data_IF_910189386865
#
_entry.id   IF_910189386865
#
_cell.length_a   1.000
_cell.length_b   1.000
_cell.length_c   1.000
_cell.angle_alpha   90.00
_cell.angle_beta   90.00
_cell.angle_gamma   90.00
#
_symmetry.space_group_name_H-M   'P 1'
#
loop_
_entity.id
_entity.type
_entity.pdbx_description
1 polymer ?
#
# COMPACT_ATOMS: atom_id res chain seq x y z
N UNK A 1 18.75 -1.59 -17.03
CA UNK A 1 17.75 -3.05 -16.84
C UNK A 1 16.32 -2.62 -16.80
N UNK A 2 15.36 -2.36 -17.48
CA UNK A 2 14.30 -1.84 -17.60
C UNK A 2 13.77 -2.93 -17.06
N UNK A 3 12.93 -3.27 -15.68
CA UNK A 3 12.27 -4.11 -14.92
C UNK A 3 10.94 -3.63 -15.54
N UNK A 4 10.32 -4.55 -16.48
CA UNK A 4 8.87 -3.87 -17.01
C UNK A 4 7.65 -4.97 -16.64
N UNK A 5 8.39 -6.40 -16.63
CA UNK A 5 7.36 -7.29 -16.70
C UNK A 5 7.11 -7.61 -15.27
N UNK A 6 6.16 -8.54 -14.47
CA UNK A 6 6.04 -9.10 -13.85
C UNK A 6 7.09 -10.37 -13.40
N UNK A 7 7.50 -11.26 -14.67
CA UNK A 7 8.52 -12.24 -14.74
C UNK A 7 9.88 -11.27 -14.66
N UNK A 8 10.46 -9.78 -14.45
CA UNK A 8 11.53 -9.88 -14.20
C UNK A 8 11.56 -9.49 -12.84
N UNK A 9 10.56 -9.04 -12.12
CA UNK A 9 10.41 -8.84 -11.42
C UNK A 9 10.91 -10.12 -9.87
N UNK A 10 10.14 -11.22 -10.72
CA UNK A 10 10.20 -12.14 -9.61
C UNK A 10 12.14 -12.99 -10.28
N UNK A 11 12.52 -12.63 -11.41
CA UNK A 11 13.92 -12.90 -11.68
C UNK A 11 14.42 -12.03 -10.82
N UNK A 12 14.82 -11.06 -10.17
CA UNK A 12 15.42 -9.93 -9.77
C UNK A 12 14.97 -10.44 -9.02
N UNK A 13 13.95 -10.92 -7.72
CA UNK A 13 13.98 -11.63 -6.23
C UNK A 13 15.30 -12.78 -6.18
N UNK A 14 14.65 -13.83 -7.16
CA UNK A 14 15.43 -14.96 -7.14
C UNK A 14 17.26 -14.59 -7.33
N UNK A 15 17.56 -14.22 -8.13
CA UNK A 15 18.86 -13.64 -8.35
C UNK A 15 19.43 -12.99 -7.12
N UNK A 16 18.33 -11.87 -6.10
CA UNK A 16 19.06 -12.07 -5.20
C UNK A 16 19.64 -13.01 -3.75
N UNK A 17 18.26 -13.78 -4.05
CA UNK A 17 18.57 -15.11 -3.33
C UNK A 17 19.50 -16.03 -3.34
N UNK A 18 19.63 -16.32 -5.01
CA UNK A 18 20.80 -17.00 -5.45
C UNK A 18 22.78 -15.97 -5.58
N UNK A 19 22.20 -14.90 -5.17
CA UNK A 19 23.35 -14.18 -4.83
C UNK A 19 23.70 -14.02 -3.35
N UNK A 20 22.81 -14.25 -2.78
CA UNK A 20 23.22 -14.37 -1.12
C UNK A 20 23.03 -16.18 -1.14
N UNK A 21 23.32 -16.92 -1.97
CA UNK A 21 22.89 -18.26 -1.27
C UNK A 21 24.12 -19.09 -2.66
N UNK A 22 25.43 -19.10 -2.50
CA UNK A 22 26.40 -19.12 -3.86
C UNK A 22 26.36 -20.71 -4.38
N UNK A 23 25.46 -21.23 -4.24
CA UNK A 23 25.13 -22.94 -4.88
C UNK A 23 24.45 -23.35 -5.42
N UNK A 24 22.89 -23.08 -5.59
CA UNK A 24 21.98 -23.77 -6.09
C UNK A 24 20.77 -23.89 -7.37
N UNK A 25 20.86 -22.50 -7.64
CA UNK A 25 19.95 -22.04 -9.05
C UNK A 25 20.21 -21.98 -10.53
N UNK A 26 21.07 -22.50 -10.54
CA UNK A 26 21.32 -22.34 -12.41
C UNK A 26 20.18 -22.67 -13.21
N UNK A 27 19.39 -23.44 -12.78
CA UNK A 27 17.89 -23.39 -13.48
C UNK A 27 16.59 -23.89 -12.37
N UNK A 28 15.80 -22.33 -12.88
CA UNK A 28 14.61 -22.91 -12.31
C UNK A 28 13.26 -22.82 -12.97
N UNK A 29 13.15 -23.98 -12.38
CA UNK A 29 11.71 -24.64 -13.63
C UNK A 29 11.01 -23.71 -13.61
N UNK A 30 10.28 -23.55 -14.98
CA UNK A 30 9.26 -22.89 -15.81
C UNK A 30 7.90 -22.32 -14.86
N UNK A 31 7.65 -23.98 -14.18
CA UNK A 31 6.90 -24.15 -13.31
C UNK A 31 7.12 -22.71 -11.58
N UNK A 32 7.92 -23.07 -11.35
CA UNK A 32 8.30 -22.29 -10.13
C UNK A 32 8.13 -20.71 -9.99
N UNK A 33 8.45 -20.25 -11.66
CA UNK A 33 8.23 -19.56 -11.90
C UNK A 33 6.77 -18.24 -11.84
N UNK A 34 5.81 -19.73 -12.38
CA UNK A 34 4.66 -19.31 -12.35
C UNK A 34 3.72 -19.00 -10.93
N UNK A 35 4.63 -20.15 -10.23
CA UNK A 35 3.94 -20.22 -8.67
C UNK A 35 4.61 -18.92 -7.68
N UNK A 36 5.98 -18.71 -8.21
CA UNK A 36 6.42 -16.77 -7.89
C UNK A 36 6.06 -15.65 -8.29
N UNK A 37 5.35 -15.76 -9.56
CA UNK A 37 4.08 -14.54 -9.83
C UNK A 37 2.83 -14.71 -8.85
N UNK A 38 2.35 -15.49 -9.07
CA UNK A 38 0.96 -16.04 -7.73
C UNK A 38 1.14 -15.37 -6.74
N UNK A 39 2.60 -15.59 -6.25
CA UNK A 39 2.64 -15.03 -4.40
C UNK A 39 3.18 -13.44 -4.97
N UNK A 40 3.45 -13.30 -5.72
CA UNK A 40 3.72 -11.98 -6.36
C UNK A 40 2.40 -11.02 -5.94
N UNK A 41 1.71 -11.64 -6.96
CA UNK A 41 -0.05 -10.98 -7.35
C UNK A 41 -0.33 -11.15 -5.39
N UNK A 42 -0.74 -12.58 -4.83
CA UNK A 42 -0.93 -12.31 -3.55
C UNK A 42 -0.31 -11.56 -2.59
N UNK A 43 1.06 -11.18 -2.43
CA UNK A 43 1.55 -10.32 -1.61
C UNK A 43 1.67 -8.64 -2.08
N UNK A 44 1.27 -8.22 -3.45
CA UNK A 44 0.64 -6.93 -3.96
C UNK A 44 -0.60 -6.74 -3.15
N UNK A 45 -1.50 -7.65 -3.25
CA UNK A 45 -3.21 -7.42 -2.78
C UNK A 45 -3.30 -7.55 -1.49
N UNK A 46 -2.76 -8.12 -0.68
CA UNK A 46 -2.74 -7.85 0.86
C UNK A 46 -2.04 -6.64 1.23
N UNK A 47 -0.98 -6.29 0.31
CA UNK A 47 -0.74 -4.88 0.48
C UNK A 47 -1.43 -3.89 0.50
N UNK A 48 -1.99 -4.13 -0.54
CA UNK A 48 -3.14 -3.13 -1.43
C UNK A 48 -4.23 -2.75 -0.72
N UNK A 49 -4.89 -3.77 -0.27
CA UNK A 49 -6.24 -3.85 1.15
C UNK A 49 -7.04 -3.15 0.25
N UNK A 50 -7.56 -3.45 -1.35
CA UNK A 50 -8.59 -2.61 -1.67
C UNK A 50 -8.56 -1.16 -1.59
N UNK A 51 -7.48 -0.47 -1.24
CA UNK A 51 -6.99 0.58 -1.84
C UNK A 51 -6.73 1.59 -0.26
N UNK A 52 -7.51 0.49 0.79
CA UNK A 52 -6.46 0.80 2.26
C UNK A 52 -5.55 0.73 2.88
N UNK A 53 -4.61 -0.33 2.05
CA UNK A 53 -3.22 -0.36 2.48
C UNK A 53 -2.46 0.02 1.90
N UNK A 54 -1.10 -0.46 1.63
CA UNK A 54 0.18 0.87 0.64
C UNK A 54 -0.25 0.67 -0.88
N UNK A 55 -0.55 2.04 -1.74
CA UNK A 55 -0.45 2.35 -2.94
C UNK A 55 0.90 2.26 -3.65
N UNK A 56 1.13 1.09 -4.15
CA UNK A 56 2.02 0.77 -5.14
C UNK A 56 1.86 1.08 -6.57
N UNK A 57 0.55 1.31 -7.33
CA UNK A 57 0.19 1.78 -8.87
C UNK A 57 0.27 0.13 -9.14
N UNK A 58 0.56 -0.61 -8.46
CA UNK A 58 0.25 -2.71 -9.29
C UNK A 58 -0.85 -2.39 -9.98
N UNK A 59 -0.65 -3.40 -10.97
CA UNK A 59 -1.60 -4.07 -12.29
C UNK A 59 -1.88 -5.41 -11.99
N UNK A 60 -2.98 -5.36 -11.43
CA UNK A 60 -3.57 -7.15 -11.27
C UNK A 60 -4.10 -7.33 -12.42
N UNK A 61 -3.83 -8.89 -12.70
CA UNK A 61 -4.11 -9.55 -13.37
C UNK A 61 -6.06 -9.47 -13.37
N UNK A 62 -6.58 -9.80 -14.83
CA UNK A 62 -7.53 -9.43 -15.12
C UNK A 62 -8.17 -11.23 -14.11
N UNK A 63 -9.48 -11.29 -13.77
CA UNK A 63 -10.17 -12.09 -13.03
C UNK A 63 -10.30 -13.50 -13.66
N UNK A 64 -10.29 -13.17 -15.14
CA UNK A 64 -10.74 -14.54 -16.08
C UNK A 64 -9.43 -14.92 -16.53
N UNK A 65 -8.39 -14.36 -16.50
CA UNK A 65 -6.66 -14.20 -17.47
C UNK A 65 -5.81 -15.02 -15.99
N UNK A 66 -5.24 -15.51 -15.61
CA UNK A 66 -4.44 -15.86 -14.61
C UNK A 66 -3.06 -14.74 -15.20
N UNK A 67 -2.63 -14.10 -14.00
CA UNK A 67 -1.43 -13.50 -13.77
C UNK A 67 0.08 -14.44 -14.99
N UNK A 68 0.45 -13.33 -16.24
CA UNK A 68 1.74 -14.22 -16.99
C UNK A 68 2.82 -13.82 -16.77
N UNK A 69 4.09 -14.40 -16.42
CA UNK A 69 5.38 -13.92 -16.82
C UNK A 69 5.49 -12.49 -17.52
N UNK A 70 5.06 -12.13 -18.86
CA UNK A 70 4.77 -11.14 -19.62
C UNK A 70 4.45 -10.15 -19.62
N UNK A 71 3.15 -10.24 -18.36
CA UNK A 71 2.55 -9.05 -18.24
C UNK A 71 3.39 -7.80 -17.32
N UNK A 72 2.99 -6.69 -17.62
CA UNK A 72 3.30 -5.00 -16.92
C UNK A 72 2.80 -5.53 -15.73
N UNK A 73 3.79 -4.94 -15.07
CA UNK A 73 3.83 -4.62 -13.63
C UNK A 73 2.93 -3.82 -13.12
N UNK A 74 3.02 -2.01 -14.19
CA UNK A 74 2.65 -0.96 -13.61
C UNK A 74 3.25 -0.24 -12.40
N UNK A 75 4.44 -0.45 -11.33
CA UNK A 75 4.63 -0.17 -10.60
C UNK A 75 5.24 0.99 -10.66
N UNK A 76 5.55 2.22 -9.93
CA UNK A 76 6.55 3.28 -9.81
C UNK A 76 7.73 2.74 -9.82
N UNK A 77 8.75 3.42 -10.39
CA UNK A 77 10.30 2.80 -10.10
C UNK A 77 11.08 3.26 -9.03
N UNK A 78 10.56 3.80 -8.01
CA UNK A 78 10.48 3.69 -6.50
C UNK A 78 10.24 2.50 -5.79
N UNK A 79 9.08 1.85 -6.44
CA UNK A 79 8.37 0.68 -5.73
C UNK A 79 9.03 -0.39 -5.58
N UNK A 80 9.87 -0.56 -7.03
CA UNK A 80 10.38 -1.60 -7.72
C UNK A 80 11.46 -2.12 -6.93
N UNK A 81 12.55 -1.90 -6.27
CA UNK A 81 13.05 -1.66 -5.39
C UNK A 81 13.06 -2.86 -3.91
N UNK A 82 11.55 -1.86 -3.52
CA UNK A 82 10.84 -2.69 -2.43
C UNK A 82 10.03 -3.77 -2.75
N UNK A 83 9.55 -3.85 -3.91
CA UNK A 83 8.82 -5.28 -4.10
C UNK A 83 9.58 -6.43 -4.20
N UNK A 84 10.81 -6.40 -5.13
CA UNK A 84 11.74 -7.49 -5.48
C UNK A 84 12.38 -7.94 -4.38
N UNK A 85 12.77 -6.61 -3.08
CA UNK A 85 13.37 -7.44 -1.44
C UNK A 85 12.13 -8.20 -0.70
N UNK A 86 11.32 -7.59 -0.92
CA UNK A 86 9.98 -8.11 0.18
C UNK A 86 9.46 -9.67 -0.47
N UNK A 87 9.29 -9.68 -2.24
CA UNK A 87 9.19 -11.29 -2.45
C UNK A 87 10.20 -12.09 -1.78
N UNK A 88 11.25 -11.57 -2.40
CA UNK A 88 12.57 -12.26 -2.16
C UNK A 88 12.68 -13.27 -0.64
N UNK A 89 12.07 -12.42 0.23
CA UNK A 89 11.88 -12.85 1.97
C UNK A 89 10.46 -13.50 1.76
N UNK A 90 9.57 -13.47 1.07
CA UNK A 90 8.47 -14.48 0.85
C UNK A 90 8.53 -15.60 0.19
N UNK A 91 9.39 -15.98 -1.52
CA UNK A 91 9.80 -17.10 -1.61
C UNK A 91 11.00 -17.91 -1.41
N UNK A 92 11.63 -17.25 -0.36
CA UNK A 92 12.90 -17.56 -0.11
C UNK A 92 12.35 -18.95 1.03
N UNK A 93 11.68 -19.25 1.71
CA UNK A 93 11.00 -20.46 2.17
C UNK A 93 10.77 -21.56 1.61
N UNK A 94 10.28 -21.21 0.48
CA UNK A 94 9.85 -22.16 -0.96
C UNK A 94 11.04 -23.06 -1.57
N UNK A 95 12.23 -22.90 -1.01
CA UNK A 95 13.85 -22.91 -1.44
C UNK A 95 14.26 -23.46 -0.60
N UNK A 96 13.87 -23.82 0.34
CA UNK A 96 14.50 -24.07 1.92
C UNK A 96 15.69 -23.27 2.23
N UNK A 97 15.29 -21.81 1.59
CA UNK A 97 16.60 -21.01 2.03
C UNK A 97 16.08 -20.05 3.06
N UNK A 98 17.20 -19.13 3.55
CA UNK A 98 16.69 -18.11 4.69
C UNK A 98 17.23 -16.56 3.76
N UNK A 99 16.41 -15.75 3.90
CA UNK A 99 16.85 -14.09 3.29
C UNK A 99 17.73 -13.70 4.42
N UNK A 100 18.75 -13.33 3.95
CA UNK A 100 19.84 -12.63 4.85
C UNK A 100 19.29 -11.58 5.02
N UNK A 101 20.15 -10.91 6.55
CA UNK A 101 19.89 -10.02 7.21
C UNK A 101 19.84 -8.63 6.31
N UNK A 102 20.62 -8.48 5.06
CA UNK A 102 20.73 -7.26 4.21
C UNK A 102 19.46 -7.02 3.47
N UNK A 103 19.00 -8.50 3.26
CA UNK A 103 17.67 -8.26 2.22
C UNK A 103 16.59 -7.89 2.93
N UNK A 104 16.02 -8.36 4.53
CA UNK A 104 15.24 -8.49 5.32
C UNK A 104 15.04 -6.58 6.01
N UNK A 105 16.48 -6.07 5.80
CA UNK A 105 16.62 -4.72 6.35
C UNK A 105 16.16 -3.79 5.73
N UNK A 106 16.03 -4.34 4.41
CA UNK A 106 15.81 -3.36 3.49
C UNK A 106 14.43 -3.06 2.78
N UNK A 107 13.94 -4.75 2.84
CA UNK A 107 12.87 -5.00 3.16
C UNK A 107 11.77 -4.07 3.41
N UNK A 108 12.19 -3.96 4.60
CA UNK A 108 11.39 -3.48 5.92
C UNK A 108 11.59 -2.06 5.16
N UNK A 109 12.58 -1.78 5.34
CA UNK A 109 13.15 0.26 4.70
C UNK A 109 12.62 0.52 3.72
N UNK A 110 12.38 -0.21 2.10
CA UNK A 110 11.33 -0.09 0.92
C UNK A 110 10.06 0.24 1.35
N UNK A 111 9.75 -0.72 1.80
CA UNK A 111 7.65 -1.06 2.70
C UNK A 111 7.62 0.44 3.01
N UNK A 112 7.84 0.25 4.25
CA UNK A 112 8.26 1.92 4.92
C UNK A 112 7.96 3.21 4.06
N UNK A 113 8.88 2.97 3.11
CA UNK A 113 9.03 3.92 1.94
C UNK A 113 8.01 4.59 1.09
N UNK A 114 7.12 3.36 0.71
CA UNK A 114 6.39 3.07 0.43
C UNK A 114 4.93 3.73 0.75
N UNK A 115 4.77 3.36 1.60
CA UNK A 115 4.25 4.18 2.87
C UNK A 115 3.94 5.37 3.18
N UNK A 116 4.88 5.30 3.06
CA UNK A 116 5.01 7.22 4.00
C UNK A 116 4.90 8.53 3.07
N UNK A 117 4.35 8.57 1.98
CA UNK A 117 3.42 9.55 1.46
C UNK A 117 1.95 9.62 1.65
N UNK A 118 1.75 8.09 1.70
CA UNK A 118 0.21 7.89 1.47
C UNK A 118 -0.23 8.17 3.73
N UNK A 119 0.36 7.74 3.90
CA UNK A 119 0.50 8.02 5.93
C UNK A 119 0.17 9.36 5.76
N UNK A 120 1.16 10.26 5.37
CA UNK A 120 1.15 11.74 5.56
C UNK A 120 -0.17 12.23 4.80
N UNK A 121 -0.27 11.62 3.97
CA UNK A 121 -1.83 11.92 3.02
C UNK A 121 -2.71 11.72 3.65
N UNK A 122 -3.04 10.62 4.58
CA UNK A 122 -3.99 9.85 5.49
C UNK A 122 -4.15 10.54 6.88
N UNK A 123 -3.04 11.23 7.11
CA UNK A 123 -2.74 11.90 8.62
C UNK A 123 -3.31 13.34 8.34
N UNK A 124 -4.75 13.70 8.03
CA UNK A 124 -5.75 14.21 7.97
C UNK A 124 -6.21 14.97 9.20
N UNK A 125 -6.37 16.19 9.91
CA UNK A 125 -6.93 16.51 11.00
C UNK A 125 -8.37 16.13 10.49
N UNK A 126 -9.40 15.40 11.34
CA UNK A 126 -10.81 15.27 11.14
C UNK A 126 -11.06 17.40 11.70
N UNK A 127 -12.59 17.64 10.12
CA UNK A 127 -12.83 18.79 10.75
C UNK A 127 -13.31 19.04 12.09
N UNK A 128 -13.83 20.10 12.23
CA UNK A 128 -14.13 20.71 13.95
C UNK A 128 -15.74 19.65 13.93
N UNK A 129 -16.30 19.76 15.20
CA UNK A 129 -17.38 19.02 15.40
C UNK A 129 -18.39 20.02 14.96
N UNK A 130 -19.89 19.52 14.38
CA UNK A 130 -20.88 20.38 14.28
C UNK A 130 -21.60 21.34 15.23
N UNK A 131 -21.01 21.28 16.18
CA UNK A 131 -21.14 22.26 17.72
C UNK A 131 -20.22 23.25 17.80
N UNK A 132 -19.32 23.17 17.15
CA UNK A 132 -17.99 24.23 17.66
C UNK A 132 -18.25 25.68 17.44
N UNK A 133 -18.61 26.64 18.45
CA UNK A 133 -18.77 27.76 18.00
C UNK A 133 -17.75 28.36 16.97
N UNK A 134 -18.10 28.95 15.81
CA UNK A 134 -17.21 29.93 14.46
C UNK A 134 -16.57 30.73 15.42
N UNK A 135 -16.72 31.17 16.32
CA UNK A 135 -16.08 32.87 17.08
C UNK A 135 -16.56 34.09 16.27
N UNK A 136 -16.34 34.68 17.28
CA UNK A 136 -16.96 36.19 16.59
C UNK A 136 -15.35 36.68 15.97
N UNK A 137 -14.66 35.89 16.15
CA UNK A 137 -13.51 37.06 15.16
C UNK A 137 -13.46 36.68 14.06
N UNK A 138 -14.42 35.75 13.48
CA UNK A 138 -14.36 35.08 11.74
C UNK A 138 -15.69 36.15 11.16
N UNK A 139 -14.99 37.29 10.85
CA UNK A 139 -16.27 38.17 10.87
C UNK A 139 -17.31 37.47 8.95
N UNK A 140 -16.59 37.32 8.26
CA UNK A 140 -16.85 36.59 6.90
C UNK A 140 -18.02 35.79 7.03
N UNK A 141 -17.53 34.69 8.36
CA UNK A 141 -18.70 33.61 8.41
C UNK A 141 -19.79 34.05 9.22
N UNK A 142 -19.73 34.88 10.38
CA UNK A 142 -21.00 35.32 10.88
C UNK A 142 -21.49 36.39 10.43
N UNK A 143 -21.11 37.33 9.13
CA UNK A 143 -21.98 38.01 8.28
C UNK A 143 -22.58 36.93 6.92
N UNK A 144 -21.90 36.05 7.17
CA UNK A 144 -23.08 34.98 6.28
C UNK A 144 -24.12 34.12 6.85
N UNK A 145 -23.86 34.43 8.30
CA UNK A 145 -25.42 33.49 9.34
C UNK A 145 -24.77 32.04 9.66
N UNK A 146 -23.12 32.13 9.59
CA UNK A 146 -23.15 30.62 9.97
C UNK A 146 -22.08 30.71 11.28
N UNK A 147 -23.26 30.28 12.48
CA UNK A 147 -22.62 30.14 14.13
C UNK A 147 -21.74 28.91 14.42
N UNK A 148 -21.91 27.98 13.88
CA UNK A 148 -20.82 26.50 13.80
C UNK A 148 -20.73 25.94 12.44
N UNK A 149 -19.29 25.86 13.21
CA UNK A 149 -18.33 24.82 11.81
C UNK A 149 -19.57 24.01 10.92
N UNK A 150 -19.60 23.93 9.59
CA UNK A 150 -20.22 22.63 9.20
C UNK A 150 -19.16 21.26 8.98
N UNK A 151 -19.97 20.86 9.88
CA UNK A 151 -18.85 18.84 9.68
C UNK A 151 -18.67 18.65 8.58
N UNK A 152 -18.48 17.36 8.94
CA UNK A 152 -18.27 16.37 7.43
C UNK A 152 -19.12 15.46 7.47
N UNK A 153 -20.17 15.27 8.33
CA UNK A 153 -21.74 14.64 8.05
C UNK A 153 -23.07 15.16 8.39
N UNK A 154 -23.85 14.98 7.88
CA UNK A 154 -25.29 15.61 8.04
C UNK A 154 -25.90 14.35 9.37
N UNK A 155 -25.12 14.01 10.34
CA UNK A 155 -25.21 13.49 11.38
C UNK A 155 -26.24 14.13 12.66
N UNK A 156 -26.23 15.61 12.36
CA UNK A 156 -26.90 16.26 13.66
C UNK A 156 -27.68 17.24 12.96
N UNK A 157 -29.12 16.60 13.02
CA UNK A 157 -30.14 17.58 12.59
C UNK A 157 -30.10 19.10 13.88
N UNK A 158 -29.43 20.16 13.12
CA UNK A 158 -29.92 21.47 13.70
C UNK A 158 -30.96 21.68 14.34
N UNK A 159 -31.89 20.74 14.13
CA UNK A 159 -33.50 21.45 15.13
C UNK A 159 -33.06 20.54 16.62
N UNK A 160 -32.30 20.27 16.68
CA UNK A 160 -32.27 19.68 18.02
C UNK A 160 -31.44 20.62 19.66
N UNK A 161 -32.61 21.28 20.00
CA UNK A 161 -32.70 22.23 21.05
C UNK A 161 -31.72 21.79 22.13
N UNK A 162 -30.93 22.20 23.10
CA UNK A 162 -29.74 22.47 23.95
C UNK A 162 -30.63 21.87 25.17
N UNK A 163 -31.89 21.39 25.22
CA UNK A 163 -32.66 20.96 26.67
C UNK A 163 -33.19 19.36 26.50
N UNK A 164 -32.21 18.40 26.11
CA UNK A 164 -32.56 16.87 26.53
C UNK A 164 -32.02 16.77 27.17
N UNK A 165 -31.72 16.70 28.77
CA UNK A 165 -31.14 16.52 30.12
C UNK A 165 -32.45 16.51 30.95
N UNK A 166 -33.41 15.97 30.43
CA UNK A 166 -34.56 15.92 31.72
C UNK A 166 -34.57 14.82 32.79
N UNK A 167 -34.04 15.23 33.79
CA UNK A 167 -33.78 14.11 35.18
C UNK A 167 -35.39 13.54 35.13
#
# INVERSE_FOLDING_TARGET
MLIATKGDLVRAALRKLAIASNATLTDVEPQSMQDAVDDLESMMAEWYQDGKGIITGYVFADPDNPPAEGDDHGLRSSAVSAVYHNLACRIAPDYALEATAKIITTARYGKELLYKQTAISRAKRAPYPNRMPIGSGNQLATLNGWHFFPGEKQDADPATSSDEGNG
#
